data_IF_069777745036
#
_entry.id   IF_069777745036
#
_cell.length_a   1.000
_cell.length_b   1.000
_cell.length_c   1.000
_cell.angle_alpha   90.00
_cell.angle_beta   90.00
_cell.angle_gamma   90.00
#
_symmetry.space_group_name_H-M   'P 1'
#
loop_
_entity.id
_entity.type
_entity.pdbx_description
1 polymer ?
#
# COMPACT_ATOMS: atom_id res chain seq x y z
N UNK A 1 4.62 -11.13 -29.05
CA UNK A 1 3.59 -12.13 -29.51
C UNK A 1 2.26 -12.46 -29.93
N UNK A 2 1.26 -11.85 -29.65
CA UNK A 2 -0.63 -11.44 -29.57
C UNK A 2 -0.47 -11.06 -31.46
N UNK A 3 0.31 -10.06 -31.72
CA UNK A 3 0.31 -9.78 -33.31
C UNK A 3 0.60 -10.83 -34.25
N UNK A 4 1.76 -12.07 -33.82
CA UNK A 4 1.92 -13.08 -34.72
C UNK A 4 0.38 -13.96 -34.46
N UNK A 5 0.16 -14.00 -33.51
CA UNK A 5 -0.95 -15.10 -33.35
C UNK A 5 -2.43 -14.42 -33.88
N UNK A 6 -2.53 -13.26 -34.09
CA UNK A 6 -3.38 -12.59 -35.28
C UNK A 6 -3.59 -12.79 -36.48
N UNK A 7 -1.78 -12.67 -37.02
CA UNK A 7 -1.35 -13.17 -38.63
C UNK A 7 -1.95 -14.77 -38.66
N UNK A 8 -1.96 -15.78 -38.01
CA UNK A 8 -1.96 -17.02 -37.72
C UNK A 8 -3.72 -17.29 -37.89
N UNK A 9 -4.31 -16.54 -37.94
CA UNK A 9 -5.91 -16.47 -37.71
C UNK A 9 -6.49 -17.23 -36.50
N UNK A 10 -4.98 -17.46 -35.21
CA UNK A 10 -5.66 -18.02 -34.38
C UNK A 10 -6.55 -17.31 -32.89
N UNK A 11 -6.98 -15.83 -33.44
CA UNK A 11 -7.10 -15.03 -32.26
C UNK A 11 -8.09 -13.78 -33.53
N UNK A 12 -9.23 -13.52 -33.03
CA UNK A 12 -10.05 -12.56 -34.15
C UNK A 12 -9.44 -11.82 -33.33
N UNK A 13 -9.97 -10.05 -34.89
CA UNK A 13 -9.56 -8.64 -34.35
C UNK A 13 -9.97 -7.98 -32.94
N UNK A 14 -11.03 -8.20 -32.64
CA UNK A 14 -11.85 -7.70 -31.64
C UNK A 14 -10.89 -8.41 -30.27
N UNK A 15 -11.12 -9.65 -30.45
CA UNK A 15 -9.67 -10.36 -28.69
C UNK A 15 -8.56 -9.68 -28.92
N UNK A 16 -7.65 -9.48 -29.91
CA UNK A 16 -6.45 -8.44 -29.75
C UNK A 16 -6.50 -7.13 -29.69
N UNK A 17 -7.80 -6.61 -29.65
CA UNK A 17 -7.60 -4.94 -29.25
C UNK A 17 -7.97 -5.26 -27.68
N UNK A 18 -9.01 -6.40 -27.11
CA UNK A 18 -8.98 -6.56 -25.71
C UNK A 18 -7.62 -6.64 -25.01
N UNK A 19 -7.02 -7.68 -25.29
CA UNK A 19 -5.34 -8.25 -24.91
C UNK A 19 -4.56 -6.98 -24.92
N UNK A 20 -5.09 -6.06 -26.39
CA UNK A 20 -3.94 -4.72 -26.17
C UNK A 20 -4.61 -4.39 -24.75
N UNK A 21 -5.52 -3.58 -25.14
CA UNK A 21 -6.63 -2.67 -24.20
C UNK A 21 -5.85 -3.42 -22.46
N UNK A 22 -5.74 -4.56 -22.07
CA UNK A 22 -6.04 -5.12 -20.99
C UNK A 22 -4.32 -5.30 -20.81
N UNK A 23 -3.61 -5.08 -21.57
CA UNK A 23 -1.75 -4.89 -21.36
C UNK A 23 -1.60 -3.17 -20.81
N UNK A 24 -2.18 -2.13 -21.94
CA UNK A 24 -2.04 -1.11 -21.66
C UNK A 24 -2.47 -0.54 -20.18
N UNK A 25 -4.03 -1.09 -19.81
CA UNK A 25 -4.33 -1.09 -18.19
C UNK A 25 -3.32 -1.38 -17.49
N UNK A 26 -2.61 -2.56 -17.30
CA UNK A 26 -1.97 -3.01 -16.16
C UNK A 26 -0.58 -2.39 -16.71
N UNK A 27 -0.19 -1.76 -17.64
CA UNK A 27 1.17 -0.72 -17.93
C UNK A 27 0.67 0.45 -17.05
N UNK A 28 -0.25 1.07 -17.25
CA UNK A 28 -0.74 2.00 -16.70
C UNK A 28 -0.90 2.41 -14.76
N UNK A 29 -1.34 0.83 -14.65
CA UNK A 29 -1.54 0.73 -13.05
C UNK A 29 -0.17 0.67 -12.58
N UNK A 30 0.77 0.00 -13.04
CA UNK A 30 2.28 -0.34 -12.53
C UNK A 30 2.85 0.88 -12.93
N UNK A 31 2.68 2.33 -13.71
CA UNK A 31 3.17 3.49 -13.94
C UNK A 31 2.13 4.20 -12.61
N UNK A 32 1.07 4.33 -12.44
CA UNK A 32 0.83 4.61 -10.82
C UNK A 32 0.88 4.50 -9.70
N UNK A 33 1.57 3.22 -9.82
CA UNK A 33 1.68 2.29 -8.65
C UNK A 33 3.41 2.91 -8.25
N UNK A 34 4.11 3.46 -9.10
CA UNK A 34 5.92 3.62 -8.98
C UNK A 34 6.25 4.61 -9.20
N UNK A 35 5.02 6.16 -10.14
CA UNK A 35 4.81 7.15 -10.32
C UNK A 35 5.10 7.88 -8.62
N UNK A 36 4.88 7.61 -7.82
CA UNK A 36 4.71 8.55 -6.31
C UNK A 36 5.86 8.24 -5.49
N UNK A 37 6.73 7.05 -5.87
CA UNK A 37 8.22 6.72 -5.77
C UNK A 37 9.34 7.90 -6.29
N UNK A 38 9.61 8.74 -7.00
CA UNK A 38 9.88 9.54 -7.34
C UNK A 38 9.57 11.07 -6.95
N UNK A 39 8.16 10.99 -6.95
CA UNK A 39 7.22 12.42 -7.29
C UNK A 39 7.02 12.71 -5.56
N UNK A 40 6.50 11.87 -4.91
CA UNK A 40 5.76 12.66 -3.46
C UNK A 40 6.14 13.35 -2.67
N UNK A 41 7.99 13.50 -2.40
CA UNK A 41 8.25 13.98 -1.66
C UNK A 41 10.00 14.41 -2.48
N UNK A 42 9.71 16.11 -2.38
CA UNK A 42 11.08 16.43 -2.05
C UNK A 42 11.79 16.15 -0.70
N UNK A 43 12.99 15.58 -0.70
CA UNK A 43 13.75 15.63 0.24
C UNK A 43 13.50 16.86 1.22
N UNK A 44 14.01 17.84 0.92
CA UNK A 44 14.15 19.65 1.35
C UNK A 44 12.37 19.60 2.07
N UNK A 45 11.48 18.96 1.78
CA UNK A 45 10.34 18.88 2.53
C UNK A 45 10.10 18.27 4.01
N UNK A 46 10.48 17.01 4.26
CA UNK A 46 10.63 16.08 5.37
C UNK A 46 11.37 16.96 6.33
N UNK A 47 12.75 17.37 5.39
CA UNK A 47 13.77 17.82 6.54
C UNK A 47 13.08 19.11 6.98
N UNK A 48 12.23 19.92 6.16
CA UNK A 48 11.70 21.20 7.15
C UNK A 48 11.08 20.70 7.94
N UNK A 49 9.95 19.51 8.13
CA UNK A 49 9.65 19.37 8.81
C UNK A 49 9.81 18.90 10.62
N UNK A 50 10.89 17.57 9.70
CA UNK A 50 11.52 17.40 10.98
C UNK A 50 12.59 18.30 11.98
N UNK A 51 13.05 19.56 11.09
CA UNK A 51 13.29 20.33 11.58
C UNK A 51 12.41 21.57 12.34
N UNK A 52 10.85 21.57 12.04
CA UNK A 52 9.99 22.24 12.96
C UNK A 52 9.76 21.60 14.12
N UNK A 53 9.37 20.67 13.71
CA UNK A 53 8.78 19.28 14.87
C UNK A 53 10.44 19.77 16.39
N UNK A 54 11.64 18.86 15.39
CA UNK A 54 12.45 19.54 17.06
C UNK A 54 12.64 21.07 17.21
N UNK A 55 12.53 22.14 16.65
CA UNK A 55 12.55 23.35 17.16
C UNK A 55 11.38 23.53 18.04
N UNK A 56 10.40 23.13 17.60
CA UNK A 56 8.72 23.15 18.67
C UNK A 56 9.13 22.51 20.01
N UNK A 57 9.41 21.06 19.99
CA UNK A 57 9.69 20.39 21.16
C UNK A 57 10.93 20.89 21.95
N UNK A 58 12.17 21.36 21.22
CA UNK A 58 13.27 22.55 21.92
C UNK A 58 12.53 24.03 22.95
N UNK A 59 11.80 24.73 22.19
CA UNK A 59 11.00 25.67 22.39
C UNK A 59 9.95 25.22 23.32
N UNK A 60 9.44 24.07 23.40
CA UNK A 60 8.02 23.69 24.77
C UNK A 60 8.44 23.36 25.66
N UNK A 61 9.83 22.59 25.61
CA UNK A 61 10.90 22.19 26.66
C UNK A 61 11.63 22.88 27.35
N UNK A 62 11.64 24.07 26.56
CA UNK A 62 12.79 25.75 27.41
C UNK A 62 12.16 26.27 27.82
N UNK A 63 10.41 26.66 27.64
CA UNK A 63 9.47 27.19 28.37
C UNK A 63 8.79 26.18 29.75
N UNK A 64 8.96 25.48 29.58
CA UNK A 64 8.27 23.97 30.92
C UNK A 64 9.17 24.30 31.71
N UNK A 65 10.93 24.38 31.07
CA UNK A 65 12.13 24.57 31.82
C UNK A 65 12.61 25.72 32.29
N UNK A 66 12.35 27.09 32.15
CA UNK A 66 11.64 28.27 32.85
C UNK A 66 10.99 28.48 33.91
N UNK A 67 9.78 27.78 33.66
CA UNK A 67 8.45 27.63 34.43
C UNK A 67 9.15 26.69 35.67
N UNK A 68 9.36 25.79 35.48
CA UNK A 68 10.08 24.64 36.77
C UNK A 68 11.35 25.45 37.60
N UNK A 69 11.96 26.65 36.63
CA UNK A 69 13.21 27.19 37.54
C UNK A 69 12.46 27.74 38.63
N UNK A 70 11.56 28.50 38.05
CA UNK A 70 10.96 30.10 38.38
C UNK A 70 10.39 28.73 39.98
N UNK A 71 9.26 28.00 39.62
CA UNK A 71 8.84 27.14 40.79
C UNK A 71 9.79 26.72 41.71
N UNK A 72 11.36 26.29 41.13
CA UNK A 72 12.01 25.36 42.37
C UNK A 72 12.60 26.85 43.05
N UNK A 73 12.74 28.00 42.83
CA UNK A 73 13.49 29.17 43.27
C UNK A 73 11.98 29.83 44.19
N UNK A 74 11.22 29.68 44.12
CA UNK A 74 9.42 29.88 44.95
C UNK A 74 9.58 28.80 45.80
N UNK A 75 9.83 27.41 46.03
CA UNK A 75 9.90 26.08 46.76
C UNK A 75 11.09 26.06 47.61
N UNK A 76 12.05 26.39 47.18
CA UNK A 76 13.14 26.40 48.49
C UNK A 76 13.54 24.76 47.91
N UNK A 77 13.41 24.62 46.64
CA UNK A 77 13.58 23.45 46.51
C UNK A 77 13.22 21.85 47.07
N UNK A 78 11.73 22.42 47.38
CA UNK A 78 10.48 21.41 47.42
C UNK A 78 9.69 20.87 46.03
N UNK A 79 9.65 21.81 45.04
CA UNK A 79 9.73 20.82 44.10
C UNK A 79 8.82 19.16 43.72
N UNK A 80 9.89 18.21 44.18
CA UNK A 80 10.16 16.92 43.86
C UNK A 80 8.85 16.39 44.78
N UNK A 81 8.39 17.39 45.93
CA UNK A 81 7.33 16.43 46.58
C UNK A 81 5.79 16.93 46.43
N UNK A 82 6.15 17.58 45.11
CA UNK A 82 4.35 18.13 44.82
C UNK A 82 3.96 17.59 43.55
N UNK A 83 2.90 16.50 44.06
CA UNK A 83 2.55 15.87 42.56
C UNK A 83 2.01 16.29 41.15
N UNK A 84 2.19 17.46 41.40
CA UNK A 84 1.82 18.81 40.27
C UNK A 84 3.44 18.22 39.58
N UNK A 85 4.51 18.12 40.08
CA UNK A 85 6.10 17.57 39.02
C UNK A 85 5.58 16.56 38.19
N UNK A 86 5.36 15.48 38.71
CA UNK A 86 5.07 14.10 37.83
C UNK A 86 4.11 14.59 36.70
N UNK A 87 3.32 14.98 37.11
CA UNK A 87 2.21 15.27 35.84
C UNK A 87 3.06 15.78 35.01
N UNK A 88 3.30 17.16 35.49
CA UNK A 88 3.67 17.32 34.19
C UNK A 88 5.19 17.29 33.50
N UNK A 89 5.99 15.94 34.39
CA UNK A 89 7.04 15.54 33.93
C UNK A 89 6.19 14.30 32.39
N UNK A 90 5.03 13.68 33.26
CA UNK A 90 4.46 12.86 32.27
C UNK A 90 4.07 13.51 31.01
N UNK A 91 3.34 14.92 31.47
CA UNK A 91 2.53 15.43 30.44
C UNK A 91 3.35 15.77 29.00
N UNK A 92 4.90 16.42 29.69
CA UNK A 92 6.01 16.64 28.60
C UNK A 92 6.28 15.25 27.90
N UNK A 93 6.61 14.15 28.67
CA UNK A 93 7.23 13.17 28.44
C UNK A 93 5.93 12.12 27.08
N UNK A 94 4.49 12.78 27.11
CA UNK A 94 3.64 12.47 26.33
C UNK A 94 3.66 13.16 24.92
N UNK A 95 3.75 14.27 25.09
CA UNK A 95 3.79 15.23 24.15
C UNK A 95 5.05 15.41 23.43
N UNK A 96 6.50 14.87 23.55
CA UNK A 96 7.69 14.52 22.94
C UNK A 96 7.28 13.10 22.05
N UNK A 97 6.51 12.19 22.96
CA UNK A 97 6.25 10.84 22.38
C UNK A 97 5.31 10.91 21.42
N UNK A 98 4.31 12.00 21.05
CA UNK A 98 3.29 11.88 20.08
C UNK A 98 3.54 12.79 19.02
N UNK A 99 4.53 13.49 18.99
CA UNK A 99 5.34 13.98 17.95
C UNK A 99 6.56 13.41 17.29
N UNK A 100 7.59 12.66 17.83
CA UNK A 100 8.20 11.47 17.73
C UNK A 100 7.17 10.47 16.52
N UNK A 101 5.98 9.69 17.07
CA UNK A 101 5.42 8.91 16.71
C UNK A 101 4.78 9.57 15.24
N UNK A 102 4.25 10.71 15.80
CA UNK A 102 3.87 11.54 14.40
C UNK A 102 4.80 11.27 13.11
N UNK A 103 6.50 11.76 13.33
CA UNK A 103 7.05 11.81 12.60
C UNK A 103 7.45 10.33 12.01
N UNK A 104 7.65 9.71 12.82
CA UNK A 104 7.99 8.08 12.25
C UNK A 104 6.68 7.67 11.40
N UNK A 105 5.12 7.84 11.85
CA UNK A 105 4.56 7.29 11.06
C UNK A 105 4.23 8.09 9.88
N UNK A 106 4.44 9.23 9.70
CA UNK A 106 4.81 10.01 8.11
C UNK A 106 5.80 9.26 7.45
N UNK A 107 6.49 8.61 7.85
CA UNK A 107 8.02 8.47 7.26
C UNK A 107 7.98 6.88 6.98
N UNK A 108 6.86 6.10 7.62
CA UNK A 108 6.47 4.81 8.23
C UNK A 108 5.67 4.64 6.38
N UNK A 109 4.07 5.62 6.40
CA UNK A 109 3.42 5.41 5.04
C UNK A 109 4.18 6.06 4.01
N UNK A 110 5.26 6.37 3.60
CA UNK A 110 6.06 7.50 2.50
C UNK A 110 6.43 6.00 1.34
N UNK A 111 6.85 5.18 1.98
CA UNK A 111 7.19 3.67 1.32
C UNK A 111 6.58 2.46 1.25
N UNK A 112 5.58 2.39 1.10
CA UNK A 112 4.63 0.62 1.46
C UNK A 112 5.30 -0.27 0.89
N UNK A 113 6.43 -0.27 0.33
CA UNK A 113 7.10 -1.19 -0.98
C UNK A 113 8.39 -1.27 -0.30
N UNK A 114 9.13 -1.10 0.87
CA UNK A 114 9.91 -1.15 0.99
C UNK A 114 10.41 -2.80 2.04
N UNK A 115 11.45 -3.35 2.51
CA UNK A 115 11.84 -4.80 2.99
C UNK A 115 11.26 -4.82 4.26
N UNK A 116 9.99 -4.07 4.91
CA UNK A 116 9.78 -4.22 6.07
C UNK A 116 8.58 -4.77 6.47
N UNK A 117 8.15 -5.28 7.50
CA UNK A 117 7.41 -5.94 7.59
C UNK A 117 6.14 -5.68 7.46
N UNK A 118 5.79 -4.30 7.93
CA UNK A 118 4.57 -3.45 7.58
C UNK A 118 4.28 -3.20 6.30
N UNK A 119 5.14 -3.57 5.39
CA UNK A 119 5.08 -2.79 3.95
C UNK A 119 4.17 -4.26 2.91
N UNK A 120 3.78 -3.76 2.10
CA UNK A 120 3.03 -4.72 0.96
C UNK A 120 4.49 -5.64 0.86
N UNK A 121 4.10 -7.15 1.16
CA UNK A 121 4.76 -8.30 0.78
C UNK A 121 4.58 -8.48 -0.42
N UNK A 122 5.33 -7.97 -1.90
CA UNK A 122 5.63 -8.43 -3.15
C UNK A 122 6.01 -9.75 -3.08
N UNK A 123 6.38 -10.37 -2.80
CA UNK A 123 6.53 -11.87 -3.01
C UNK A 123 5.41 -12.45 -2.53
N UNK A 124 4.78 -12.57 -2.32
CA UNK A 124 3.04 -13.12 -1.70
C UNK A 124 2.42 -12.50 -2.67
N UNK A 125 2.40 -11.34 -3.27
CA UNK A 125 1.42 -10.54 -4.29
C UNK A 125 2.03 -11.28 -5.48
N UNK A 126 3.21 -11.53 -5.48
CA UNK A 126 3.78 -11.88 -7.29
C UNK A 126 3.76 -13.32 -7.35
N UNK A 127 3.51 -13.82 -6.87
CA UNK A 127 3.25 -15.26 -5.91
C UNK A 127 1.99 -16.02 -6.17
N UNK A 128 0.95 -15.19 -5.69
CA UNK A 128 -0.25 -15.09 -6.22
C UNK A 128 -1.08 -15.09 -7.66
N UNK A 129 -0.25 -13.39 -8.35
CA UNK A 129 -0.25 -13.61 -9.44
C UNK A 129 0.18 -14.76 -10.22
N UNK A 130 1.24 -14.73 -10.21
CA UNK A 130 1.86 -16.24 -10.96
C UNK A 130 1.01 -17.54 -10.59
N UNK A 131 0.72 -17.68 -9.88
CA UNK A 131 -0.39 -19.32 -9.49
C UNK A 131 -1.36 -19.37 -10.33
N UNK A 132 -2.17 -17.50 -9.97
CA UNK A 132 -3.46 -17.32 -10.80
C UNK A 132 -3.10 -17.40 -12.24
N UNK A 133 -2.19 -17.03 -12.85
CA UNK A 133 -1.80 -17.28 -14.34
C UNK A 133 -1.90 -18.57 -14.85
N UNK A 134 -1.08 -19.30 -13.94
CA UNK A 134 -0.71 -21.04 -14.07
C UNK A 134 -1.89 -21.76 -13.98
N UNK A 135 -2.76 -21.48 -13.22
CA UNK A 135 -4.19 -21.85 -12.72
C UNK A 135 -5.04 -21.73 -14.18
N UNK A 136 -5.38 -20.48 -14.85
CA UNK A 136 -5.92 -19.93 -16.03
C UNK A 136 -5.56 -20.46 -17.02
N UNK A 137 -4.23 -20.56 -17.25
CA UNK A 137 -2.97 -21.38 -18.62
C UNK A 137 -3.48 -22.94 -18.62
N UNK A 138 -3.55 -23.55 -17.47
CA UNK A 138 -3.52 -24.93 -16.95
C UNK A 138 -5.05 -25.43 -17.34
N UNK A 139 -6.46 -24.73 -16.82
CA UNK A 139 -7.73 -25.06 -16.74
C UNK A 139 -8.78 -24.50 -17.98
N UNK A 140 -9.34 -25.18 -18.72
CA UNK A 140 -10.83 -24.70 -19.38
C UNK A 140 -11.47 -23.85 -18.24
N UNK A 141 -11.62 -24.09 -17.15
CA UNK A 141 -12.05 -23.54 -16.54
C UNK A 141 -12.09 -22.02 -15.68
N UNK A 142 -13.31 -20.89 -16.13
CA UNK A 142 -13.26 -20.01 -15.67
C UNK A 142 -13.10 -20.15 -13.71
N UNK A 143 -12.48 -19.46 -12.91
CA UNK A 143 -13.08 -18.96 -11.48
C UNK A 143 -14.32 -19.26 -11.44
N UNK A 144 -15.02 -19.61 -10.34
CA UNK A 144 -16.46 -19.31 -10.25
C UNK A 144 -16.69 -17.73 -10.23
N UNK A 145 -16.05 -16.96 -9.70
CA UNK A 145 -16.64 -15.50 -9.77
C UNK A 145 -16.63 -14.91 -11.51
N UNK A 146 -16.16 -15.39 -12.17
CA UNK A 146 -16.18 -15.16 -13.64
C UNK A 146 -17.14 -15.94 -14.13
N UNK A 147 -18.13 -16.73 -13.75
CA UNK A 147 -19.15 -17.59 -14.40
C UNK A 147 -20.26 -16.34 -15.09
N UNK A 148 -20.13 -16.24 -16.51
CA UNK A 148 -21.36 -15.22 -17.09
C UNK A 148 -22.88 -15.07 -16.21
N UNK A 149 -23.34 -14.82 -15.86
CA UNK A 149 -24.66 -14.24 -15.60
C UNK A 149 -25.58 -14.28 -16.08
N UNK A 150 -24.91 -14.35 -17.41
CA UNK A 150 -26.18 -13.99 -18.64
C UNK A 150 -26.13 -15.40 -19.53
N UNK A 151 -26.04 -16.44 -19.29
CA UNK A 151 -26.78 -17.17 -19.69
C UNK A 151 -28.10 -18.38 -19.12
N UNK A 152 -29.10 -17.12 -18.56
CA UNK A 152 -30.39 -18.27 -18.41
C UNK A 152 -30.37 -18.81 -19.69
N UNK A 153 -31.01 -20.01 -19.57
CA UNK A 153 -31.76 -20.30 -20.94
C UNK A 153 -31.58 -20.84 -22.43
N UNK A 154 -30.62 -21.46 -22.86
CA UNK A 154 -31.15 -22.42 -24.24
C UNK A 154 -30.58 -23.64 -24.09
N UNK A 155 -30.96 -24.88 -23.15
CA UNK A 155 -30.42 -25.60 -23.21
C UNK A 155 -31.68 -26.62 -24.24
N UNK A 156 -31.00 -26.80 -25.51
CA UNK A 156 -31.14 -27.91 -26.62
C UNK A 156 -30.01 -28.74 -26.38
N UNK A 157 -29.91 -29.91 -25.75
CA UNK A 157 -29.20 -30.89 -25.54
C UNK A 157 -29.41 -31.77 -26.82
N UNK A 158 -29.13 -31.79 -27.65
CA UNK A 158 -28.68 -33.51 -28.25
C UNK A 158 -28.15 -33.60 -29.37
N UNK A 159 -26.99 -33.56 -29.56
CA UNK A 159 -26.06 -34.12 -30.76
C UNK A 159 -24.02 -33.90 -30.70
N UNK A 160 -23.79 -35.16 -30.11
CA UNK A 160 -22.61 -35.24 -29.71
C UNK A 160 -22.31 -36.46 -29.41
N UNK A 161 -22.73 -37.86 -30.02
CA UNK A 161 -22.51 -39.17 -29.61
C UNK A 161 -22.28 -39.91 -30.65
N UNK A 162 -21.54 -40.37 -31.88
CA UNK A 162 -21.20 -42.01 -32.28
C UNK A 162 -20.67 -41.11 -33.67
N UNK A 163 -19.82 -41.10 -33.59
CA UNK A 163 -18.70 -41.36 -34.82
C UNK A 163 -18.41 -42.76 -35.19
N UNK A 164 -19.22 -43.34 -36.63
CA UNK A 164 -18.72 -44.14 -37.15
C UNK A 164 -17.52 -44.16 -38.07
N UNK A 165 -16.91 -45.77 -37.50
CA UNK A 165 -15.86 -45.72 -38.75
C UNK A 165 -15.85 -47.64 -38.71
N UNK A 166 -16.12 -47.92 -40.03
CA UNK A 166 -15.96 -48.91 -41.06
C UNK A 166 -14.29 -49.32 -40.87
N UNK A 167 -14.12 -50.29 -40.35
CA UNK A 167 -12.58 -51.16 -41.19
C UNK A 167 -12.08 -52.47 -40.44
#
# INVERSE_FOLDING_TARGET
KAMKLTKENVISQIEFQTVCNAVTLSRDKANDLMSPIYHDQPSPYISLCAVLVNINLLLYSLSNGVDWAIWMHETKGGVSREPRAYVQVFCLFLYTTIYAMLFDVCGLLYNPFGPRDVDVNHYEVSKGIRKLANELSSRCTLPITMDNVDNVESDNDESCLMMSDNG
#
